data_IF_034401079401
#
_entry.id   IF_034401079401
#
_cell.length_a   1.000
_cell.length_b   1.000
_cell.length_c   1.000
_cell.angle_alpha   90.00
_cell.angle_beta   90.00
_cell.angle_gamma   90.00
#
_symmetry.space_group_name_H-M   'P 1'
#
loop_
_entity.id
_entity.type
_entity.pdbx_description
1 polymer ?
#
# COMPACT_ATOMS: atom_id res chain seq x y z
N UNK A 1 -52.79 -56.79 17.80
CA UNK A 1 -53.30 -55.77 17.76
C UNK A 1 -54.99 -54.81 18.44
N UNK A 2 -54.26 -54.04 19.48
CA UNK A 2 -54.67 -53.20 19.82
C UNK A 2 -54.10 -52.27 21.41
N UNK A 3 -53.69 -51.24 20.67
CA UNK A 3 -52.93 -50.75 22.05
C UNK A 3 -53.84 -50.09 22.97
N UNK A 4 -53.86 -49.97 23.78
CA UNK A 4 -54.74 -49.14 24.72
C UNK A 4 -54.42 -47.89 24.83
N UNK A 5 -55.52 -46.70 24.30
CA UNK A 5 -55.36 -45.33 24.64
C UNK A 5 -55.45 -45.26 26.17
N UNK A 6 -54.62 -44.40 26.68
CA UNK A 6 -55.47 -44.25 28.10
C UNK A 6 -56.17 -43.19 28.19
N UNK A 7 -57.08 -43.44 29.52
CA UNK A 7 -58.40 -42.23 29.50
C UNK A 7 -57.35 -41.45 30.57
N UNK A 8 -57.13 -40.11 30.16
CA UNK A 8 -57.36 -39.04 31.00
C UNK A 8 -58.24 -38.91 32.27
N UNK A 9 -57.28 -39.37 33.46
CA UNK A 9 -57.79 -38.94 34.74
C UNK A 9 -58.89 -37.62 34.42
N UNK A 10 -59.86 -37.38 35.00
CA UNK A 10 -60.57 -36.20 35.79
C UNK A 10 -60.52 -36.53 37.05
N UNK A 11 -60.21 -34.84 37.33
CA UNK A 11 -59.32 -35.11 38.86
C UNK A 11 -61.47 -34.77 39.73
N UNK A 12 -61.32 -35.83 40.59
CA UNK A 12 -62.54 -36.04 40.96
C UNK A 12 -62.04 -35.54 42.52
N UNK A 13 -62.73 -34.22 42.91
CA UNK A 13 -62.57 -33.45 43.94
C UNK A 13 -63.19 -31.97 44.00
N UNK A 14 -63.97 -31.49 43.05
CA UNK A 14 -64.45 -29.67 43.74
C UNK A 14 -65.75 -30.40 42.95
N UNK A 15 -66.76 -30.30 44.09
CA UNK A 15 -68.46 -30.43 43.75
C UNK A 15 -68.75 -28.73 43.82
N UNK A 16 -68.27 -27.92 42.57
CA UNK A 16 -68.39 -26.65 42.03
C UNK A 16 -67.29 -26.29 41.55
N UNK A 17 -67.53 -26.63 39.79
CA UNK A 17 -66.43 -25.68 39.01
C UNK A 17 -66.43 -24.69 38.78
N UNK A 18 -65.11 -24.27 39.79
CA UNK A 18 -64.24 -22.65 39.64
C UNK A 18 -64.11 -22.76 38.14
N UNK A 19 -64.66 -21.65 37.79
CA UNK A 19 -64.42 -21.36 36.36
C UNK A 19 -63.56 -19.82 35.94
N UNK A 20 -62.74 -20.03 35.28
CA UNK A 20 -61.80 -18.57 35.21
C UNK A 20 -62.66 -18.04 34.13
N UNK A 21 -63.26 -18.58 33.18
CA UNK A 21 -63.92 -17.77 32.26
C UNK A 21 -65.65 -18.33 31.95
N UNK A 22 -66.26 -17.44 32.32
CA UNK A 22 -68.04 -17.37 32.31
C UNK A 22 -68.14 -17.59 30.85
N UNK A 23 -69.66 -17.90 30.58
CA UNK A 23 -69.88 -18.08 29.11
C UNK A 23 -70.04 -16.62 28.82
N UNK A 24 -69.85 -16.51 26.91
CA UNK A 24 -69.95 -15.17 26.90
C UNK A 24 -71.41 -14.28 26.63
N UNK A 25 -71.91 -13.63 27.24
CA UNK A 25 -72.29 -12.34 27.07
C UNK A 25 -72.79 -11.79 26.06
N UNK A 26 -74.24 -11.23 25.27
CA UNK A 26 -74.26 -10.71 24.22
C UNK A 26 -74.18 -9.34 24.13
N UNK A 27 -74.64 -8.86 24.82
CA UNK A 27 -73.85 -7.32 25.57
C UNK A 27 -73.40 -6.91 27.29
N UNK A 28 -73.17 -5.89 27.20
CA UNK A 28 -72.93 -5.52 28.63
C UNK A 28 -73.38 -3.88 28.67
N UNK A 29 -73.99 -3.84 30.05
CA UNK A 29 -74.31 -2.61 30.29
C UNK A 29 -73.34 -1.95 31.49
N UNK A 30 -72.67 -0.78 30.85
CA UNK A 30 -71.58 0.19 31.81
C UNK A 30 -72.33 1.13 32.65
N UNK A 31 -73.71 0.94 32.51
CA UNK A 31 -74.42 2.15 33.16
C UNK A 31 -75.65 1.39 34.14
N UNK A 32 -75.99 1.95 35.11
CA UNK A 32 -77.18 1.30 36.03
C UNK A 32 -78.52 0.87 34.82
N UNK A 33 -78.88 -0.34 35.10
CA UNK A 33 -79.75 -0.67 33.95
C UNK A 33 -80.94 -1.50 34.84
N UNK A 34 -82.31 -1.95 34.50
CA UNK A 34 -83.08 -2.62 35.20
C UNK A 34 -83.05 -3.99 34.83
N UNK A 35 -82.89 -5.04 35.35
CA UNK A 35 -82.51 -6.27 35.39
C UNK A 35 -84.24 -6.90 35.31
N UNK A 36 -85.05 -6.25 34.12
CA UNK A 36 -86.23 -6.84 33.89
C UNK A 36 -86.83 -6.42 32.78
N UNK A 37 -87.79 -7.02 32.12
CA UNK A 37 -88.22 -6.40 30.47
C UNK A 37 -87.06 -7.11 29.29
N UNK A 38 -87.55 -6.56 28.37
CA UNK A 38 -86.65 -6.47 26.77
C UNK A 38 -86.15 -5.40 26.70
N UNK A 39 -84.65 -4.92 26.79
CA UNK A 39 -84.22 -3.54 26.95
C UNK A 39 -83.29 -4.15 25.54
N UNK A 40 -82.96 -2.16 25.28
CA UNK A 40 -81.64 -2.52 24.66
C UNK A 40 -81.08 -1.68 25.27
N UNK A 41 -79.48 -2.38 25.29
CA UNK A 41 -78.02 -2.45 25.82
C UNK A 41 -77.08 -2.32 24.92
N UNK A 42 -76.29 -1.02 25.18
CA UNK A 42 -75.41 -0.72 24.10
C UNK A 42 -75.66 -1.45 22.50
N UNK A 43 -76.87 -0.19 22.48
CA UNK A 43 -77.63 -0.53 20.55
C UNK A 43 -77.89 -2.07 20.74
N UNK A 44 -77.85 -3.07 21.45
CA UNK A 44 -78.18 -4.62 21.30
C UNK A 44 -79.74 -4.74 21.70
N UNK A 45 -80.65 -4.90 20.98
CA UNK A 45 -81.81 -5.39 21.41
C UNK A 45 -81.87 -6.91 21.83
N UNK A 46 -82.31 -6.76 23.15
CA UNK A 46 -82.07 -8.29 23.88
C UNK A 46 -83.38 -9.04 23.55
N UNK A 47 -83.41 -10.73 23.60
CA UNK A 47 -84.52 -11.19 23.76
C UNK A 47 -84.39 -11.99 24.85
N UNK A 48 -85.71 -12.98 25.12
CA UNK A 48 -85.46 -13.66 26.30
C UNK A 48 -84.69 -14.68 25.93
N UNK A 49 -83.89 -15.16 27.06
CA UNK A 49 -83.07 -15.98 27.12
C UNK A 49 -81.42 -15.82 26.89
N UNK A 50 -80.81 -14.25 26.08
CA UNK A 50 -79.76 -13.99 25.90
C UNK A 50 -79.12 -13.45 27.37
N UNK A 51 -77.93 -13.41 27.42
CA UNK A 51 -77.46 -13.19 28.42
C UNK A 51 -76.71 -12.06 28.73
N UNK A 52 -76.25 -11.06 29.50
CA UNK A 52 -75.99 -9.72 29.59
C UNK A 52 -75.10 -9.72 31.01
N UNK A 53 -74.12 -8.75 30.43
CA UNK A 53 -73.29 -8.53 31.99
C UNK A 53 -73.52 -7.22 32.76
N UNK A 54 -74.21 -7.28 33.38
CA UNK A 54 -74.05 -5.64 34.13
C UNK A 54 -73.05 -5.31 35.36
N UNK A 55 -72.59 -4.18 35.07
CA UNK A 55 -71.30 -3.88 35.61
C UNK A 55 -71.33 -2.89 36.65
N UNK A 56 -72.62 -1.98 36.43
CA UNK A 56 -72.74 -0.92 36.97
C UNK A 56 -74.06 -0.77 38.10
N UNK A 57 -74.83 -1.41 38.33
CA UNK A 57 -75.88 -1.72 39.15
C UNK A 57 -75.62 0.05 40.34
N UNK A 58 -76.93 0.39 40.75
CA UNK A 58 -77.02 1.10 41.81
C UNK A 58 -76.52 0.45 43.52
N UNK A 59 -76.91 -0.78 43.95
CA UNK A 59 -76.27 -1.66 44.65
C UNK A 59 -75.12 -2.46 43.91
N UNK A 60 -73.15 -2.38 43.90
CA UNK A 60 -72.27 -3.04 43.37
C UNK A 60 -72.57 -4.65 43.78
N UNK A 61 -73.50 -5.07 44.75
CA UNK A 61 -73.25 -6.15 45.06
C UNK A 61 -74.21 -7.16 43.99
N UNK A 62 -75.32 -6.45 42.88
CA UNK A 62 -76.68 -6.59 42.55
C UNK A 62 -75.62 -6.43 40.87
N UNK A 63 -74.29 -6.30 40.32
CA UNK A 63 -73.70 -6.38 39.17
C UNK A 63 -73.32 -8.03 38.98
N UNK A 64 -73.28 -8.51 37.99
CA UNK A 64 -72.83 -9.71 37.46
C UNK A 64 -73.92 -9.97 36.34
N UNK A 65 -73.69 -11.35 35.68
CA UNK A 65 -74.41 -11.88 34.26
C UNK A 65 -75.51 -12.32 34.60
N UNK A 66 -76.51 -11.76 33.74
CA UNK A 66 -78.00 -12.17 33.70
C UNK A 66 -78.75 -12.61 32.80
N UNK A 67 -79.88 -13.51 32.73
CA UNK A 67 -80.57 -14.01 31.38
C UNK A 67 -81.35 -13.42 31.26
N UNK A 68 -81.63 -12.81 30.25
CA UNK A 68 -82.84 -11.50 29.85
C UNK A 68 -84.19 -12.38 29.93
N UNK A 69 -85.45 -11.92 30.50
CA UNK A 69 -86.73 -12.32 30.55
C UNK A 69 -87.20 -10.81 30.29
N UNK A 70 -88.69 -11.60 29.37
CA UNK A 70 -89.86 -10.48 29.47
C UNK A 70 -89.89 -9.55 30.97
N UNK A 71 -90.26 -10.62 31.79
CA UNK A 71 -90.23 -10.01 33.59
C UNK A 71 -89.29 -9.98 34.03
N UNK A 72 -88.62 -10.16 35.41
CA UNK A 72 -87.81 -9.81 35.95
C UNK A 72 -86.25 -11.16 35.25
N UNK A 73 -84.90 -10.63 35.46
CA UNK A 73 -84.03 -11.26 34.89
C UNK A 73 -83.27 -12.36 36.27
N UNK A 74 -83.39 -13.66 35.96
CA UNK A 74 -82.50 -14.50 37.00
C UNK A 74 -81.16 -14.07 36.47
N UNK A 75 -80.03 -14.21 37.54
CA UNK A 75 -78.83 -14.60 37.75
C UNK A 75 -78.45 -15.90 36.88
N UNK A 76 -77.37 -15.58 36.22
CA UNK A 76 -77.04 -16.94 34.91
C UNK A 76 -76.34 -17.96 35.72
N UNK A 77 -76.68 -18.97 35.91
CA UNK A 77 -76.24 -20.88 36.18
C UNK A 77 -75.03 -20.48 36.86
N UNK A 78 -74.29 -19.83 35.58
CA UNK A 78 -72.53 -20.13 35.98
C UNK A 78 -72.40 -19.15 36.79
N UNK A 79 -73.24 -18.17 37.66
CA UNK A 79 -72.91 -17.21 38.59
C UNK A 79 -73.90 -16.69 39.65
N UNK A 80 -74.32 -18.03 39.85
CA UNK A 80 -75.32 -17.97 41.04
C UNK A 80 -74.78 -18.38 42.58
N UNK A 81 -73.87 -18.45 42.67
CA UNK A 81 -73.03 -18.88 44.15
C UNK A 81 -71.57 -18.25 43.91
N UNK A 82 -70.97 -18.29 45.39
CA UNK A 82 -69.60 -17.52 45.63
C UNK A 82 -68.84 -18.73 45.11
N UNK A 83 -68.64 -20.09 45.29
CA UNK A 83 -68.09 -21.04 44.64
C UNK A 83 -68.34 -21.01 43.02
N UNK A 84 -68.81 -20.18 42.33
CA UNK A 84 -68.78 -19.83 40.93
C UNK A 84 -68.24 -19.35 40.32
N UNK A 85 -67.90 -18.23 41.50
CA UNK A 85 -67.28 -16.85 41.23
C UNK A 85 -65.15 -16.70 41.55
N UNK A 86 -64.59 -16.69 40.83
CA UNK A 86 -63.14 -16.29 41.24
C UNK A 86 -63.03 -14.92 41.06
N UNK A 87 -62.62 -14.23 41.98
CA UNK A 87 -61.34 -13.17 41.58
C UNK A 87 -60.76 -13.13 40.50
N UNK A 88 -60.82 -12.56 39.67
CA UNK A 88 -60.09 -12.65 38.16
C UNK A 88 -60.87 -13.00 36.98
N UNK A 89 -61.62 -13.40 37.64
CA UNK A 89 -62.73 -14.08 36.11
C UNK A 89 -63.08 -13.49 34.76
N UNK A 90 -63.01 -13.84 33.90
CA UNK A 90 -63.22 -13.16 32.85
C UNK A 90 -64.59 -13.64 31.97
N UNK A 91 -65.20 -12.45 31.50
CA UNK A 91 -66.62 -12.35 30.92
C UNK A 91 -66.42 -11.98 29.19
N UNK A 92 -66.23 -12.78 28.23
CA UNK A 92 -66.28 -12.52 26.66
C UNK A 92 -67.75 -11.62 26.48
N UNK A 93 -67.55 -10.71 25.44
CA UNK A 93 -68.94 -9.88 25.18
C UNK A 93 -69.08 -9.96 23.89
N UNK A 94 -70.12 -10.62 22.78
CA UNK A 94 -70.01 -10.76 21.47
C UNK A 94 -70.49 -9.50 20.51
N UNK A 95 -71.37 -8.71 21.16
CA UNK A 95 -71.85 -7.78 20.79
C UNK A 95 -72.26 -6.52 21.37
N UNK A 96 -72.46 -5.29 20.48
CA UNK A 96 -72.52 -3.99 21.01
C UNK A 96 -71.79 -2.73 20.37
N UNK A 97 -72.21 -1.85 20.48
CA UNK A 97 -71.51 -0.63 19.56
C UNK A 97 -70.10 -0.20 20.36
N UNK A 98 -70.46 -0.29 21.70
CA UNK A 98 -69.19 0.40 22.28
C UNK A 98 -68.19 -1.04 22.97
N UNK A 99 -68.88 -1.97 23.19
CA UNK A 99 -67.76 -2.84 23.78
C UNK A 99 -68.65 -4.50 22.99
N UNK A 100 -68.50 -4.65 21.73
CA UNK A 100 -68.64 -5.70 20.87
C UNK A 100 -66.96 -6.38 20.89
N UNK A 101 -66.81 -7.49 20.54
CA UNK A 101 -65.42 -8.27 21.43
C UNK A 101 -64.32 -7.49 22.22
N UNK A 102 -65.10 -7.50 23.17
CA UNK A 102 -64.01 -6.84 24.31
C UNK A 102 -64.76 -8.09 25.66
N UNK A 103 -63.52 -8.50 26.51
CA UNK A 103 -63.75 -9.15 27.56
C UNK A 103 -63.46 -8.27 28.83
N UNK A 104 -64.24 -8.62 29.52
CA UNK A 104 -64.54 -7.75 30.95
C UNK A 104 -64.17 -8.59 32.45
N UNK A 105 -63.29 -8.39 33.06
CA UNK A 105 -62.31 -9.28 34.27
C UNK A 105 -63.37 -8.76 35.26
N UNK A 106 -63.42 -9.87 36.58
CA UNK A 106 -63.81 -9.58 37.92
C UNK A 106 -62.48 -9.18 38.34
N UNK A 107 -62.44 -7.89 39.06
CA UNK A 107 -61.12 -7.15 39.89
C UNK A 107 -61.46 -6.63 41.11
N UNK A 108 -62.63 -7.27 41.85
CA UNK A 108 -63.00 -8.05 43.20
C UNK A 108 -61.59 -8.88 43.97
N UNK A 109 -61.47 -8.40 44.61
CA UNK A 109 -60.63 -9.62 45.02
C UNK A 109 -60.77 -10.47 46.62
N UNK A 110 -60.20 -11.61 46.95
CA UNK A 110 -61.21 -12.00 47.80
C UNK A 110 -62.27 -13.06 47.92
N UNK A 111 -62.86 -13.38 49.06
CA UNK A 111 -63.71 -14.51 48.88
C UNK A 111 -64.65 -13.55 48.65
N UNK A 112 -65.34 -13.86 47.24
CA UNK A 112 -66.69 -13.17 46.53
C UNK A 112 -67.96 -14.19 47.01
N UNK A 113 -68.71 -13.30 47.77
CA UNK A 113 -70.16 -13.90 47.99
C UNK A 113 -71.42 -12.85 47.25
N UNK A 114 -71.93 -13.89 46.27
CA UNK A 114 -73.02 -13.64 45.05
C UNK A 114 -74.19 -13.02 45.88
N UNK A 115 -74.28 -11.83 45.71
CA UNK A 115 -75.60 -10.76 46.39
C UNK A 115 -75.35 -10.10 47.76
N UNK A 116 -73.82 -10.52 47.78
CA UNK A 116 -73.48 -9.71 49.07
C UNK A 116 -72.27 -8.93 49.06
N UNK A 117 -71.48 -9.17 48.46
CA UNK A 117 -70.26 -9.21 47.78
C UNK A 117 -70.21 -7.56 46.69
N UNK A 118 -69.59 -6.38 47.12
CA UNK A 118 -69.62 -5.71 46.11
C UNK A 118 -68.62 -6.45 44.56
N UNK A 119 -69.32 -6.38 43.30
CA UNK A 119 -68.71 -7.08 42.28
C UNK A 119 -68.20 -6.31 41.45
N UNK A 120 -66.64 -5.72 41.38
CA UNK A 120 -66.43 -4.75 40.19
C UNK A 120 -65.77 -5.44 39.06
N UNK A 121 -66.78 -5.07 37.68
CA UNK A 121 -65.88 -5.63 36.58
C UNK A 121 -65.19 -4.27 35.71
N UNK A 122 -64.18 -4.51 35.31
CA UNK A 122 -63.06 -3.69 34.22
C UNK A 122 -62.79 -4.44 32.83
N UNK A 123 -63.10 -3.72 32.19
CA UNK A 123 -62.64 -4.08 30.90
C UNK A 123 -61.15 -4.21 30.62
N UNK A 124 -60.92 -5.31 30.04
CA UNK A 124 -59.77 -6.04 29.71
C UNK A 124 -59.20 -4.99 28.21
N UNK A 125 -58.35 -4.07 28.12
CA UNK A 125 -57.90 -3.44 27.38
C UNK A 125 -57.67 -3.98 26.41
N UNK A 126 -58.35 -4.38 24.83
CA UNK A 126 -57.70 -5.11 23.95
C UNK A 126 -56.41 -4.51 23.85
N UNK A 127 -55.70 -5.47 23.51
CA UNK A 127 -54.33 -4.65 22.96
C UNK A 127 -54.01 -4.01 22.33
N UNK A 128 -54.44 -2.73 21.91
CA UNK A 128 -53.90 -1.58 21.34
C UNK A 128 -52.39 -0.97 21.51
N UNK A 129 -51.54 -1.82 22.31
CA UNK A 129 -50.36 -0.80 22.83
C UNK A 129 -48.93 -2.23 21.90
N UNK A 130 -49.24 -1.34 20.97
CA UNK A 130 -47.84 -1.89 19.72
C UNK A 130 -46.22 -1.96 21.19
N UNK A 131 -46.25 -3.09 21.60
CA UNK A 131 -45.41 -3.32 22.62
C UNK A 131 -45.00 -5.06 22.62
N UNK A 132 -45.26 -5.69 21.54
CA UNK A 132 -45.30 -6.74 20.99
C UNK A 132 -43.94 -7.81 20.26
N UNK A 133 -43.62 -8.36 20.12
CA UNK A 133 -42.12 -9.13 18.47
C UNK A 133 -43.30 -9.14 17.34
N UNK A 134 -44.56 -9.24 17.48
CA UNK A 134 -45.47 -9.06 16.26
C UNK A 134 -45.77 -7.97 15.81
N UNK A 135 -45.30 -7.33 16.26
CA UNK A 135 -45.63 -5.45 15.87
C UNK A 135 -44.02 -5.02 14.57
N UNK A 136 -42.62 -5.87 14.56
CA UNK A 136 -41.96 -5.73 13.69
C UNK A 136 -41.76 -6.49 12.30
N UNK A 137 -43.22 -7.22 11.91
CA UNK A 137 -43.64 -7.91 10.69
C UNK A 137 -44.49 -7.02 9.90
N UNK A 138 -45.48 -6.00 10.58
CA UNK A 138 -46.79 -5.41 9.70
C UNK A 138 -46.56 -4.41 10.22
N UNK A 139 -44.97 -3.82 9.80
CA UNK A 139 -45.50 -1.78 9.42
C UNK A 139 -45.55 -1.51 8.09
N UNK A 140 -46.97 -1.47 7.57
CA UNK A 140 -47.13 -1.27 6.00
C UNK A 140 -46.58 0.26 5.56
N UNK A 141 -45.87 1.12 6.86
CA UNK A 141 -45.48 2.03 6.57
C UNK A 141 -43.52 1.82 6.01
N UNK A 142 -43.15 3.14 5.20
CA UNK A 142 -42.01 2.56 4.87
C UNK A 142 -40.81 2.89 6.26
N UNK A 143 -40.84 2.82 7.05
CA UNK A 143 -40.31 2.89 8.32
C UNK A 143 -39.26 1.36 8.80
N UNK A 144 -40.11 0.51 8.05
CA UNK A 144 -39.59 -0.88 7.32
C UNK A 144 -39.03 -1.11 6.43
N UNK A 145 -38.91 -0.11 5.63
CA UNK A 145 -38.36 0.16 3.78
C UNK A 145 -36.97 0.74 3.66
N UNK A 146 -36.61 1.00 5.31
CA UNK A 146 -35.01 1.53 5.18
C UNK A 146 -34.37 1.22 6.43
N UNK A 147 -33.28 1.81 6.61
CA UNK A 147 -32.65 0.80 7.86
C UNK A 147 -33.13 0.75 9.12
N UNK A 148 -33.16 -0.06 9.93
CA UNK A 148 -33.95 -0.13 11.28
C UNK A 148 -32.43 0.53 12.06
N UNK A 149 -33.13 1.45 12.43
CA UNK A 149 -32.72 2.26 13.82
C UNK A 149 -32.62 2.00 14.93
N UNK A 150 -31.54 1.74 15.83
CA UNK A 150 -30.99 1.24 16.88
C UNK A 150 -31.26 2.10 17.88
N UNK A 151 -31.52 3.56 17.63
CA UNK A 151 -31.99 4.59 18.60
C UNK A 151 -30.80 5.23 19.43
N UNK A 152 -29.35 5.12 18.84
CA UNK A 152 -28.26 5.08 19.56
C UNK A 152 -27.65 3.77 20.99
N UNK A 153 -28.60 2.46 20.60
CA UNK A 153 -28.45 1.49 21.27
C UNK A 153 -27.25 0.72 19.96
N UNK A 154 -26.41 -0.37 21.13
CA UNK A 154 -25.74 -0.92 20.40
C UNK A 154 -25.73 -2.13 20.27
N UNK A 155 -25.89 -3.13 18.73
CA UNK A 155 -25.74 -4.57 18.71
C UNK A 155 -24.93 -5.01 19.21
N UNK A 156 -25.75 -6.11 20.92
CA UNK A 156 -23.94 -7.09 21.55
C UNK A 156 -24.37 -8.08 21.06
N UNK A 157 -23.09 -8.37 21.04
CA UNK A 157 -22.80 -10.18 21.42
C UNK A 157 -22.88 -10.67 19.64
N UNK A 158 -22.30 -10.05 18.71
CA UNK A 158 -22.57 -10.30 17.05
C UNK A 158 -20.99 -10.78 17.07
N UNK A 159 -20.91 -12.21 16.62
CA UNK A 159 -19.59 -12.67 16.60
C UNK A 159 -18.48 -11.98 15.55
N UNK A 160 -17.55 -12.43 15.52
CA UNK A 160 -16.48 -12.21 14.50
C UNK A 160 -17.14 -12.38 12.68
N UNK A 161 -17.44 -11.62 11.49
CA UNK A 161 -17.78 -12.23 10.19
C UNK A 161 -17.14 -12.91 9.79
N UNK A 162 -17.62 -13.97 9.01
CA UNK A 162 -17.17 -15.25 8.46
C UNK A 162 -17.73 -14.98 6.81
N UNK A 163 -18.21 -13.87 6.01
CA UNK A 163 -18.04 -13.68 5.07
C UNK A 163 -18.43 -11.94 4.74
N UNK A 164 -18.53 -11.75 3.35
CA UNK A 164 -18.65 -10.51 2.80
C UNK A 164 -19.51 -9.79 3.28
N UNK A 165 -20.87 -10.63 3.82
CA UNK A 165 -21.84 -9.66 3.66
C UNK A 165 -22.38 -10.05 5.16
N UNK A 166 -22.06 -10.75 6.24
CA UNK A 166 -21.77 -10.20 7.52
C UNK A 166 -21.96 -9.16 7.86
N UNK A 167 -22.61 -8.49 8.96
CA UNK A 167 -22.86 -7.32 9.70
C UNK A 167 -21.45 -7.68 10.55
N UNK A 168 -20.51 -6.70 10.86
CA UNK A 168 -18.92 -6.10 11.73
C UNK A 168 -19.52 -5.74 12.97
N UNK A 169 -18.93 -6.27 14.23
CA UNK A 169 -18.49 -4.62 15.39
C UNK A 169 -17.74 -4.18 15.23
N UNK A 170 -17.74 -2.51 15.57
CA UNK A 170 -17.27 -1.87 15.81
C UNK A 170 -15.65 -1.97 15.65
N UNK A 171 -15.78 -2.64 16.45
CA UNK A 171 -14.17 -3.61 17.43
C UNK A 171 -13.20 -4.13 15.90
N UNK A 172 -13.92 -5.14 15.15
CA UNK A 172 -13.54 -5.85 14.45
C UNK A 172 -13.22 -4.81 13.18
N UNK A 173 -14.35 -3.95 12.81
CA UNK A 173 -13.71 -2.84 11.30
C UNK A 173 -12.64 -2.23 11.78
N UNK A 174 -12.42 -1.49 13.48
CA UNK A 174 -11.26 -0.41 13.53
C UNK A 174 -9.87 -1.40 13.55
N UNK A 175 -10.35 -2.88 13.79
CA UNK A 175 -9.03 -3.70 13.90
C UNK A 175 -8.87 -3.77 12.77
N UNK A 176 -9.54 -4.55 11.97
CA UNK A 176 -9.00 -5.04 10.61
C UNK A 176 -8.80 -4.40 9.48
N UNK A 177 -8.55 -3.11 9.49
CA UNK A 177 -8.53 -2.24 8.97
C UNK A 177 -9.26 -2.06 7.40
N UNK A 178 -10.64 -1.17 8.38
CA UNK A 178 -11.62 -0.80 6.82
C UNK A 178 -12.33 0.70 7.36
N UNK A 179 -11.66 1.57 8.07
CA UNK A 179 -12.05 3.12 8.44
C UNK A 179 -11.68 3.92 7.80
N UNK A 180 -11.68 4.12 6.20
CA UNK A 180 -11.44 5.33 5.05
C UNK A 180 -12.74 5.03 4.44
N UNK A 181 -13.68 5.91 4.97
CA UNK A 181 -15.03 6.22 3.83
C UNK A 181 -14.25 6.09 2.63
N UNK A 182 -15.13 5.26 2.05
CA UNK A 182 -15.78 5.35 0.32
C UNK A 182 -15.52 6.32 0.02
N UNK A 183 -14.64 7.14 -1.27
CA UNK A 183 -14.81 8.24 -1.42
C UNK A 183 -13.45 8.93 -2.27
N UNK A 184 -12.39 8.87 -1.88
CA UNK A 184 -10.99 9.02 -2.26
C UNK A 184 -10.20 8.36 -2.73
N UNK A 185 -10.07 7.79 -3.88
CA UNK A 185 -8.83 7.27 -4.61
C UNK A 185 -7.73 7.46 -4.84
N UNK A 186 -7.45 9.26 -4.23
CA UNK A 186 -6.54 9.66 -4.75
C UNK A 186 -5.47 9.83 -3.69
N UNK A 187 -5.84 9.65 -2.41
CA UNK A 187 -5.29 9.92 -1.39
C UNK A 187 -4.53 8.86 -0.61
N UNK A 188 -3.16 8.70 -0.92
CA UNK A 188 -1.96 7.94 0.26
C UNK A 188 -1.91 8.11 1.38
N UNK A 189 -3.11 7.61 2.08
CA UNK A 189 -2.59 7.59 3.98
C UNK A 189 -2.24 6.75 4.42
N UNK A 190 -0.60 7.55 4.80
CA UNK A 190 0.37 6.89 5.88
C UNK A 190 -0.12 7.15 7.24
N UNK A 191 -1.05 5.98 7.30
CA UNK A 191 -1.39 6.04 9.13
C UNK A 191 0.34 5.39 9.52
N UNK A 192 0.45 6.23 10.81
CA UNK A 192 1.27 5.36 11.81
C UNK A 192 0.71 4.85 12.95
N UNK A 193 0.55 3.31 12.99
CA UNK A 193 0.33 2.35 13.83
C UNK A 193 1.70 2.68 15.28
N UNK A 194 1.13 2.54 16.34
CA UNK A 194 2.50 2.37 16.87
C UNK A 194 3.15 1.56 16.73
N UNK A 195 3.20 0.01 16.44
CA UNK A 195 4.07 -0.72 15.81
C UNK A 195 4.14 -1.05 14.56
N UNK A 196 3.98 -0.02 13.51
CA UNK A 196 5.08 0.03 12.46
C UNK A 196 4.97 -0.65 11.26
N UNK A 197 4.17 -1.35 11.02
CA UNK A 197 3.84 -2.35 10.39
C UNK A 197 3.25 -2.27 9.23
N UNK A 198 3.19 -2.03 7.77
CA UNK A 198 2.56 -2.08 6.75
C UNK A 198 2.62 -3.19 6.17
N UNK A 199 1.20 -3.43 5.97
CA UNK A 199 0.63 -4.94 5.47
C UNK A 199 -0.37 -4.22 4.75
N UNK A 200 0.09 -4.51 2.79
CA UNK A 200 -0.92 -3.71 2.19
C UNK A 200 -0.59 -3.71 1.15
N UNK A 201 -0.38 -4.86 -0.08
CA UNK A 201 -0.05 -4.34 -1.33
C UNK A 201 0.13 -3.74 -2.61
N UNK A 202 1.39 -3.17 -2.89
CA UNK A 202 1.89 -3.20 -4.19
C UNK A 202 2.46 -1.45 -3.96
N UNK A 203 3.40 -1.20 -3.48
CA UNK A 203 4.90 -1.39 -4.29
C UNK A 203 6.11 -0.36 -3.07
N UNK A 204 5.90 -0.55 -2.28
CA UNK A 204 7.13 -0.71 -1.07
C UNK A 204 7.41 -1.53 0.29
N UNK A 205 8.18 -2.30 0.00
CA UNK A 205 8.62 -3.29 1.12
C UNK A 205 9.59 -2.63 2.08
N UNK A 206 9.31 -2.51 3.45
CA UNK A 206 9.73 -2.36 4.85
C UNK A 206 10.32 -3.20 4.96
N UNK A 207 11.86 -3.14 5.19
CA UNK A 207 13.16 -4.16 6.07
C UNK A 207 12.87 -3.25 6.81
N UNK A 208 12.79 -3.65 8.12
CA UNK A 208 13.40 -3.32 9.07
C UNK A 208 14.58 -3.21 9.24
N UNK A 209 15.58 -3.49 8.57
CA UNK A 209 16.82 -3.62 8.69
C UNK A 209 17.78 -3.20 7.83
N UNK A 210 16.79 -2.34 6.77
CA UNK A 210 17.75 -1.70 5.80
C UNK A 210 16.80 -0.47 5.71
N UNK A 211 17.67 0.49 5.67
CA UNK A 211 16.57 2.07 5.71
C UNK A 211 16.74 2.25 4.01
N UNK A 212 15.75 2.41 3.39
CA UNK A 212 15.70 2.44 1.88
C UNK A 212 16.07 3.91 1.41
N UNK A 213 15.60 4.97 2.20
CA UNK A 213 16.04 6.29 1.55
C UNK A 213 15.96 7.31 2.66
N UNK A 214 16.79 8.42 2.90
CA UNK A 214 16.79 9.58 3.76
C UNK A 214 16.47 10.89 3.07
N UNK A 215 15.45 11.69 2.70
CA UNK A 215 15.66 12.67 2.36
C UNK A 215 15.34 13.94 3.45
N UNK A 216 16.38 14.93 3.14
CA UNK A 216 16.05 16.24 4.06
C UNK A 216 16.49 17.25 3.62
N UNK A 217 15.76 17.57 2.79
CA UNK A 217 15.28 18.69 1.67
C UNK A 217 14.07 18.73 1.31
N UNK A 218 13.46 19.90 1.13
CA UNK A 218 12.12 20.24 1.09
C UNK A 218 11.47 19.95 -0.38
N UNK A 219 12.23 19.35 -1.19
CA UNK A 219 12.00 18.95 -2.70
C UNK A 219 13.06 17.89 -3.40
N UNK A 220 12.56 16.38 -3.50
CA UNK A 220 13.05 16.11 -4.37
C UNK A 220 12.56 16.00 -5.83
N UNK A 221 13.16 16.16 -6.81
CA UNK A 221 12.48 16.23 -8.24
C UNK A 221 13.18 14.88 -9.19
N UNK A 222 12.32 14.56 -10.03
CA UNK A 222 12.61 13.90 -10.61
C UNK A 222 11.61 13.95 -11.86
N UNK A 223 12.62 14.48 -12.90
CA UNK A 223 11.76 15.75 -14.03
C UNK A 223 11.33 14.97 -15.22
N UNK A 224 10.37 15.50 -15.81
CA UNK A 224 9.45 14.88 -17.01
C UNK A 224 9.83 15.43 -17.99
N UNK A 225 11.48 15.52 -18.73
CA UNK A 225 11.70 15.25 -20.37
C UNK A 225 13.52 15.92 -20.19
N UNK A 226 13.69 14.79 -19.23
CA UNK A 226 15.49 14.39 -19.66
C UNK A 226 15.63 13.61 -18.54
N UNK A 227 15.87 12.26 -19.23
CA UNK A 227 16.24 10.95 -18.06
C UNK A 227 17.58 11.07 -17.20
N UNK A 228 17.66 11.50 -15.51
CA UNK A 228 18.54 11.07 -14.60
C UNK A 228 18.14 9.00 -14.40
N UNK A 229 18.83 8.44 -14.91
CA UNK A 229 18.43 7.29 -15.26
C UNK A 229 19.70 6.48 -14.51
N UNK A 230 19.54 6.17 -13.00
CA UNK A 230 20.48 5.39 -12.53
C UNK A 230 20.10 3.92 -12.82
N UNK A 231 20.74 3.56 -13.59
CA UNK A 231 20.09 1.89 -14.06
C UNK A 231 20.87 1.20 -13.36
N UNK A 232 20.73 0.57 -12.31
CA UNK A 232 21.29 -0.74 -11.68
C UNK A 232 20.54 -1.87 -12.12
N UNK A 233 21.50 -2.59 -13.17
CA UNK A 233 20.99 -3.63 -13.53
C UNK A 233 20.46 -5.03 -12.51
N UNK A 234 19.38 -5.15 -12.97
CA UNK A 234 18.14 -5.82 -11.43
C UNK A 234 18.76 -7.54 -12.21
N UNK A 235 19.65 -8.38 -12.12
CA UNK A 235 19.65 -9.63 -11.85
C UNK A 235 20.69 -10.20 -10.57
N UNK A 236 20.61 -10.68 -9.55
CA UNK A 236 20.54 -10.98 -8.85
C UNK A 236 22.25 -10.54 -7.70
N UNK A 237 22.04 -9.88 -6.46
CA UNK A 237 22.75 -10.76 -5.44
C UNK A 237 23.69 -10.17 -5.46
N UNK A 238 24.23 -8.34 -4.83
CA UNK A 238 25.75 -8.57 -4.07
C UNK A 238 25.73 -7.07 -4.53
N UNK A 239 26.22 -6.22 -3.46
CA UNK A 239 26.58 -5.06 -3.33
C UNK A 239 25.48 -3.85 -3.95
N UNK A 240 24.76 -2.94 -3.43
CA UNK A 240 24.33 -1.78 -3.77
C UNK A 240 25.31 -0.16 -3.57
N UNK A 241 26.22 -0.54 -4.96
CA UNK A 241 27.07 0.84 -5.10
C UNK A 241 27.15 1.70 -6.72
N UNK A 242 27.30 2.77 -6.90
CA UNK A 242 27.29 3.52 -7.55
C UNK A 242 28.44 3.40 -8.62
N UNK A 243 28.66 1.97 -9.52
CA UNK A 243 29.28 1.33 -10.05
C UNK A 243 29.07 -0.24 -10.27
N UNK A 244 30.04 -0.69 -11.88
CA UNK A 244 29.66 -1.26 -12.75
C UNK A 244 30.80 -2.37 -12.45
N UNK A 245 30.38 -3.43 -11.50
CA UNK A 245 30.80 -4.59 -11.38
C UNK A 245 31.75 -5.32 -11.75
N UNK A 246 33.12 -5.19 -10.53
CA UNK A 246 33.71 -6.28 -9.88
C UNK A 246 33.68 -6.49 -8.68
N UNK A 247 34.47 -7.68 -7.70
CA UNK A 247 34.07 -7.60 -6.58
C UNK A 247 35.26 -6.75 -5.90
N UNK A 248 35.88 -6.09 -6.59
CA UNK A 248 37.23 -5.80 -5.95
C UNK A 248 38.24 -4.28 -6.52
N UNK A 249 37.41 -3.38 -6.77
CA UNK A 249 38.39 -1.90 -7.14
C UNK A 249 39.04 -1.39 -5.75
N UNK A 250 39.85 -1.75 -5.60
CA UNK A 250 40.82 -1.22 -4.50
C UNK A 250 40.72 0.54 -3.90
N UNK A 251 40.49 1.34 -4.42
CA UNK A 251 39.85 2.59 -4.90
C UNK A 251 38.63 3.01 -5.03
N UNK A 252 37.75 4.21 -4.98
CA UNK A 252 36.51 5.03 -5.39
C UNK A 252 36.84 5.73 -6.31
N UNK A 253 36.75 5.61 -7.47
CA UNK A 253 35.46 6.07 -8.35
C UNK A 253 35.23 4.80 -9.65
N UNK A 254 34.20 4.79 -10.19
CA UNK A 254 33.88 3.89 -10.92
C UNK A 254 33.32 3.79 -12.48
N UNK A 255 33.98 3.53 -13.47
CA UNK A 255 33.70 2.31 -14.29
C UNK A 255 32.08 1.59 -14.69
N UNK A 256 31.86 0.96 -15.96
CA UNK A 256 32.35 1.19 -17.50
C UNK A 256 31.41 0.62 -18.20
N UNK A 257 30.97 0.63 -19.24
CA UNK A 257 30.52 0.24 -20.46
C UNK A 257 30.61 -1.09 -21.02
N UNK A 258 29.41 -1.83 -21.10
CA UNK A 258 28.77 -3.12 -21.24
C UNK A 258 28.36 -3.68 -20.79
N UNK A 259 27.36 -4.77 -20.93
CA UNK A 259 26.74 -5.36 -20.38
C UNK A 259 27.12 -6.81 -20.60
N UNK A 260 28.68 -7.20 -20.71
CA UNK A 260 29.36 -8.45 -21.33
C UNK A 260 30.92 -8.18 -21.04
N UNK A 261 31.36 -7.16 -19.92
CA UNK A 261 32.10 -7.07 -20.01
C UNK A 261 33.34 -6.09 -20.90
N UNK A 262 34.58 -5.45 -20.09
CA UNK A 262 35.07 -4.60 -20.69
C UNK A 262 35.86 -4.65 -22.01
N UNK A 263 35.01 -4.27 -23.12
CA UNK A 263 35.69 -4.29 -24.07
C UNK A 263 36.79 -3.47 -24.87
N UNK A 264 37.89 -3.56 -25.38
CA UNK A 264 38.99 -1.82 -26.18
C UNK A 264 38.13 -1.24 -27.08
N UNK A 265 36.70 -1.39 -27.06
CA UNK A 265 35.88 -1.04 -28.06
C UNK A 265 34.81 0.24 -27.58
N UNK A 266 34.25 0.06 -26.01
CA UNK A 266 33.72 0.43 -25.75
C UNK A 266 33.51 1.31 -24.11
N UNK A 267 33.53 2.80 -24.21
CA UNK A 267 33.87 4.01 -23.39
C UNK A 267 33.85 3.36 -21.93
N UNK A 268 34.86 3.43 -20.82
CA UNK A 268 34.13 3.45 -19.55
C UNK A 268 33.61 4.49 -19.11
N UNK A 269 33.70 5.72 -19.52
CA UNK A 269 33.00 6.97 -19.19
C UNK A 269 32.94 7.58 -20.29
N UNK A 270 31.30 8.02 -21.23
CA UNK A 270 31.01 8.45 -21.92
C UNK A 270 30.69 10.12 -21.64
N UNK A 271 31.00 11.41 -21.56
CA UNK A 271 30.63 12.51 -21.39
C UNK A 271 29.78 13.03 -22.75
N UNK A 272 28.57 12.97 -22.34
CA UNK A 272 27.68 13.61 -23.86
C UNK A 272 27.40 14.84 -23.59
N UNK A 273 27.66 15.93 -24.94
CA UNK A 273 26.70 17.04 -24.60
C UNK A 273 25.68 17.70 -25.68
N UNK A 274 25.20 16.56 -26.40
CA UNK A 274 24.28 16.66 -27.14
C UNK A 274 23.62 15.41 -27.71
N UNK A 275 22.23 14.60 -27.53
CA UNK A 275 21.64 13.17 -28.21
C UNK A 275 22.76 12.30 -28.46
N UNK A 276 24.08 12.19 -27.44
CA UNK A 276 24.74 11.29 -28.28
C UNK A 276 25.84 11.06 -29.13
N UNK A 277 25.52 12.79 -30.29
CA UNK A 277 26.58 12.83 -31.26
C UNK A 277 27.84 13.95 -30.65
N UNK A 278 27.47 14.42 -29.82
CA UNK A 278 28.61 15.46 -29.34
C UNK A 278 29.32 14.75 -27.91
N UNK A 279 30.67 14.31 -28.07
CA UNK A 279 31.17 13.33 -26.71
C UNK A 279 32.35 13.34 -26.67
N UNK A 280 32.52 13.04 -25.44
CA UNK A 280 34.32 12.53 -25.24
C UNK A 280 34.16 11.07 -24.52
N UNK A 281 34.78 10.67 -24.99
CA UNK A 281 35.50 8.99 -24.31
C UNK A 281 36.47 9.15 -23.45
N UNK A 282 36.52 8.23 -22.09
CA UNK A 282 37.84 7.82 -21.22
C UNK A 282 37.67 6.42 -21.49
N UNK A 283 39.06 6.24 -21.69
CA UNK A 283 38.96 4.53 -21.55
C UNK A 283 40.37 3.91 -21.13
N UNK A 284 40.45 2.79 -20.12
CA UNK A 284 41.83 2.38 -20.11
C UNK A 284 41.77 0.96 -20.95
N UNK A 285 42.33 1.04 -21.80
CA UNK A 285 42.72 -0.59 -22.65
C UNK A 285 42.81 -1.81 -21.65
N UNK A 286 43.47 -2.38 -22.45
CA UNK A 286 43.63 -4.03 -22.03
C UNK A 286 45.53 -3.88 -21.82
N UNK A 287 45.98 -3.18 -22.24
CA UNK A 287 47.43 -2.69 -22.32
C UNK A 287 47.54 -1.57 -20.87
N UNK A 288 46.61 -1.14 -20.15
CA UNK A 288 46.45 -0.22 -19.06
C UNK A 288 47.06 1.02 -19.87
N UNK A 289 46.80 1.15 -21.06
CA UNK A 289 46.73 2.79 -21.45
C UNK A 289 45.72 3.42 -21.52
N UNK A 290 45.72 4.63 -21.07
CA UNK A 290 44.35 5.47 -21.14
C UNK A 290 44.76 6.30 -22.37
N UNK A 291 42.89 6.30 -22.69
CA UNK A 291 42.36 6.99 -24.16
C UNK A 291 41.58 8.18 -24.02
N UNK A 292 41.67 9.86 -24.54
CA UNK A 292 40.62 10.79 -24.75
C UNK A 292 40.04 10.69 -25.90
N UNK A 293 38.65 10.26 -26.13
CA UNK A 293 38.56 9.82 -27.59
C UNK A 293 37.46 11.48 -27.47
N UNK A 294 37.47 12.85 -28.45
CA UNK A 294 36.43 13.45 -28.58
C UNK A 294 35.64 12.80 -29.58
N UNK A 295 34.64 12.98 -29.89
CA UNK A 295 33.51 12.98 -31.34
C UNK A 295 34.11 13.95 -32.41
N UNK A 296 35.03 15.13 -31.61
CA UNK A 296 35.53 16.35 -32.47
C UNK A 296 37.30 16.19 -32.71
N UNK A 297 38.15 16.64 -32.82
CA UNK A 297 39.58 16.76 -33.53
C UNK A 297 40.18 17.29 -32.37
N UNK A 298 39.98 17.34 -31.48
CA UNK A 298 40.56 17.94 -30.13
C UNK A 298 40.33 17.91 -28.75
N UNK A 299 41.14 17.46 -28.25
CA UNK A 299 41.82 16.89 -26.93
C UNK A 299 41.90 18.71 -26.38
N UNK A 300 41.82 19.31 -25.61
CA UNK A 300 42.11 20.70 -24.71
C UNK A 300 42.79 20.31 -23.57
N UNK A 301 43.84 19.83 -22.77
CA UNK A 301 44.56 19.87 -21.23
C UNK A 301 44.86 21.07 -21.48
N UNK A 302 44.16 22.14 -20.40
CA UNK A 302 44.45 23.44 -20.31
C UNK A 302 45.32 23.44 -18.65
N UNK A 303 47.01 24.11 -19.00
CA UNK A 303 47.46 23.86 -17.67
C UNK A 303 48.14 22.45 -16.75
N UNK A 304 48.88 22.80 -16.80
CA UNK A 304 49.70 21.49 -15.66
C UNK A 304 49.96 20.01 -15.96
N UNK A 305 49.42 19.22 -16.99
CA UNK A 305 49.55 17.59 -17.43
C UNK A 305 50.95 17.54 -18.39
N UNK A 306 51.12 18.69 -19.10
CA UNK A 306 51.93 18.59 -20.68
C UNK A 306 53.43 18.40 -19.85
N UNK A 307 53.28 19.08 -18.47
CA UNK A 307 54.74 19.10 -17.93
C UNK A 307 55.42 17.32 -17.47
N UNK A 308 55.13 16.41 -17.57
CA UNK A 308 55.53 15.38 -17.46
C UNK A 308 55.67 14.67 -18.97
N UNK A 309 57.23 15.29 -19.79
CA UNK A 309 57.90 14.21 -19.80
C UNK A 309 57.85 14.59 -21.95
N UNK A 310 58.39 15.29 -22.39
CA UNK A 310 59.42 15.14 -23.35
C UNK A 310 60.20 14.95 -22.17
N UNK A 311 61.15 13.67 -22.26
CA UNK A 311 62.08 13.04 -21.94
C UNK A 311 62.91 13.78 -22.36
N UNK A 312 64.08 14.42 -22.08
CA UNK A 312 65.28 15.28 -22.35
C UNK A 312 66.51 14.35 -21.65
N UNK A 313 67.24 14.00 -22.74
CA UNK A 313 68.91 13.33 -22.93
C UNK A 313 69.73 14.27 -23.35
N UNK A 314 70.16 14.72 -22.29
CA UNK A 314 71.58 15.57 -22.14
C UNK A 314 72.76 15.00 -22.69
N UNK A 315 73.05 15.43 -23.96
CA UNK A 315 74.81 15.08 -24.00
C UNK A 315 75.46 16.50 -24.32
N UNK A 316 77.05 15.80 -23.77
CA UNK A 316 78.39 16.93 -23.61
C UNK A 316 79.15 16.15 -23.76
N UNK A 317 80.16 16.06 -24.82
CA UNK A 317 81.40 15.83 -25.20
C UNK A 317 82.50 16.54 -24.53
N UNK A 318 82.33 17.38 -23.35
CA UNK A 318 83.58 17.77 -22.64
C UNK A 318 83.21 16.38 -21.40
N UNK A 319 82.42 15.62 -21.85
CA UNK A 319 82.55 14.55 -20.65
C UNK A 319 82.82 12.91 -20.96
N UNK A 320 84.45 12.76 -20.61
CA UNK A 320 85.30 11.71 -21.67
C UNK A 320 84.52 10.30 -21.13
N UNK A 321 84.39 9.83 -22.59
CA UNK A 321 83.51 8.55 -23.01
C UNK A 321 82.28 8.81 -23.28
N UNK A 322 81.28 10.00 -23.46
CA UNK A 322 80.05 9.87 -23.60
C UNK A 322 79.80 9.62 -25.15
N UNK A 323 81.02 9.98 -25.90
CA UNK A 323 81.04 9.92 -27.63
C UNK A 323 81.63 8.61 -27.96
N UNK A 324 81.30 7.93 -28.61
CA UNK A 324 80.07 7.69 -29.50
C UNK A 324 78.88 7.30 -28.56
N UNK A 325 77.60 8.02 -28.50
CA UNK A 325 77.02 8.11 -27.77
C UNK A 325 75.74 6.93 -28.29
N UNK A 326 75.39 5.97 -28.05
CA UNK A 326 74.33 4.54 -28.56
C UNK A 326 73.00 4.45 -27.91
N UNK A 327 71.94 4.60 -28.49
CA UNK A 327 70.66 4.71 -28.27
C UNK A 327 70.16 3.60 -27.55
N UNK A 328 69.83 3.13 -26.80
CA UNK A 328 69.00 2.07 -26.61
C UNK A 328 67.35 2.22 -27.13
N UNK A 329 66.79 0.68 -27.25
CA UNK A 329 65.50 0.45 -27.78
C UNK A 329 64.36 1.28 -26.18
N UNK A 330 64.52 1.34 -25.16
CA UNK A 330 64.15 2.08 -24.14
C UNK A 330 64.40 3.77 -24.64
N UNK A 331 64.97 4.43 -25.30
CA UNK A 331 65.37 5.63 -24.76
C UNK A 331 64.76 6.20 -26.48
N UNK A 332 63.65 5.35 -27.24
CA UNK A 332 62.71 5.93 -28.27
C UNK A 332 61.93 6.90 -27.94
N UNK A 333 61.21 7.70 -28.40
CA UNK A 333 60.71 8.81 -27.86
C UNK A 333 60.64 10.24 -27.16
N UNK A 334 61.98 10.76 -27.35
CA UNK A 334 62.70 11.88 -26.53
C UNK A 334 63.69 12.25 -27.17
N UNK A 335 63.77 14.30 -26.85
CA UNK A 335 64.72 14.57 -26.96
C UNK A 335 65.48 14.08 -26.78
N UNK A 336 66.87 14.18 -27.78
CA UNK A 336 68.50 14.51 -27.55
C UNK A 336 68.92 15.94 -27.71
N UNK A 337 69.60 16.48 -26.81
CA UNK A 337 69.91 17.73 -26.31
C UNK A 337 71.51 17.34 -26.54
N UNK A 338 72.14 18.04 -27.64
CA UNK A 338 73.31 17.92 -27.42
C UNK A 338 73.76 18.96 -27.21
N UNK A 339 74.54 19.63 -25.70
CA UNK A 339 74.59 20.55 -24.98
C UNK A 339 75.62 21.10 -25.41
N UNK A 340 76.88 20.58 -26.01
CA UNK A 340 78.00 20.75 -26.44
C UNK A 340 79.00 19.68 -27.51
N UNK A 341 79.83 20.30 -28.84
CA UNK A 341 80.33 19.39 -29.59
C UNK A 341 81.91 20.00 -29.65
N UNK A 342 82.64 21.28 -28.30
CA UNK A 342 83.49 21.67 -28.41
C UNK A 342 84.90 20.54 -28.06
N UNK A 343 84.52 19.29 -27.90
CA UNK A 343 85.62 18.06 -27.65
C UNK A 343 85.64 17.45 -29.36
N UNK A 344 84.81 17.99 -30.35
CA UNK A 344 85.47 17.23 -32.08
C UNK A 344 84.03 16.91 -31.94
N UNK A 345 83.96 16.59 -33.20
CA UNK A 345 82.78 15.68 -34.31
C UNK A 345 82.18 14.65 -33.27
N UNK A 346 81.11 14.56 -33.38
CA UNK A 346 80.49 13.46 -32.17
C UNK A 346 79.46 12.68 -32.95
N UNK A 347 78.94 11.32 -32.64
CA UNK A 347 78.30 10.13 -33.08
C UNK A 347 76.99 9.76 -32.18
N UNK A 348 76.17 9.79 -32.48
CA UNK A 348 74.83 9.26 -32.39
C UNK A 348 74.18 8.11 -32.76
N UNK A 349 74.45 7.06 -32.62
CA UNK A 349 74.14 5.29 -32.89
C UNK A 349 72.28 5.46 -32.54
N UNK A 350 71.64 5.53 -33.36
CA UNK A 350 69.99 5.18 -33.10
C UNK A 350 70.04 3.73 -33.55
N UNK A 351 69.06 2.77 -31.86
CA UNK A 351 68.85 1.27 -32.13
C UNK A 351 67.77 1.18 -33.74
N UNK A 352 67.71 -0.08 -34.12
CA UNK A 352 67.36 -0.18 -34.97
C UNK A 352 65.84 -0.26 -35.13
N UNK A 353 65.36 0.48 -36.18
CA UNK A 353 64.05 0.93 -36.03
C UNK A 353 62.33 -0.16 -35.67
N UNK A 354 63.12 -1.04 -35.92
CA UNK A 354 62.62 -2.45 -35.22
C UNK A 354 62.46 -2.71 -34.05
N UNK A 355 63.12 -2.07 -33.21
CA UNK A 355 63.45 -2.83 -31.89
C UNK A 355 63.02 -1.84 -30.73
N UNK A 356 62.24 -0.80 -31.77
CA UNK A 356 61.40 0.67 -31.21
C UNK A 356 60.00 0.40 -31.51
N UNK A 357 58.37 0.64 -30.64
CA UNK A 357 57.61 0.69 -30.99
C UNK A 357 57.63 1.52 -32.01
N UNK A 358 56.57 1.29 -33.13
CA UNK A 358 55.79 1.93 -34.26
C UNK A 358 55.25 3.24 -34.29
N UNK A 359 55.57 4.33 -34.63
CA UNK A 359 55.43 5.79 -34.18
C UNK A 359 56.34 5.99 -33.08
N UNK A 360 57.42 5.87 -32.95
CA UNK A 360 58.29 5.99 -31.62
C UNK A 360 59.12 7.40 -32.64
N UNK A 361 59.33 8.38 -31.52
CA UNK A 361 60.21 9.28 -32.49
C UNK A 361 61.70 10.17 -31.60
N UNK A 362 62.00 10.14 -32.75
CA UNK A 362 63.95 10.87 -31.75
C UNK A 362 63.68 12.46 -32.34
N UNK A 363 64.36 13.59 -31.37
CA UNK A 363 64.42 14.96 -32.20
C UNK A 363 65.98 15.06 -31.33
N UNK A 364 66.84 15.13 -32.31
CA UNK A 364 68.24 15.73 -32.29
C UNK A 364 68.49 17.30 -32.40
N UNK A 365 68.97 17.93 -31.21
CA UNK A 365 68.85 19.66 -31.28
C UNK A 365 70.48 19.37 -31.13
N UNK A 366 71.03 20.22 -32.13
CA UNK A 366 72.37 21.24 -31.95
C UNK A 366 71.97 22.05 -30.63
N UNK A 367 71.72 22.26 -29.43
CA UNK A 367 71.73 22.97 -28.83
C UNK A 367 73.07 23.47 -27.90
N UNK A 368 74.88 23.55 -28.23
CA UNK A 368 75.91 24.48 -27.98
C UNK A 368 75.98 25.35 -29.72
N UNK A 369 74.94 25.05 -30.69
CA UNK A 369 75.24 25.89 -32.01
C UNK A 369 76.86 25.86 -31.98
N UNK A 370 77.76 24.82 -32.18
CA UNK A 370 78.44 24.31 -32.91
C UNK A 370 79.48 22.94 -34.18
N UNK A 371 77.75 22.71 -34.06
CA UNK A 371 77.59 21.35 -35.19
C UNK A 371 78.39 21.97 -36.17
N UNK A 372 78.16 23.69 -37.03
CA UNK A 372 79.08 23.73 -38.00
C UNK A 372 80.62 23.62 -38.30
N UNK A 373 80.94 23.15 -36.93
CA UNK A 373 82.32 23.15 -37.07
C UNK A 373 82.79 21.83 -36.59
N UNK A 374 81.95 21.18 -35.89
CA UNK A 374 81.88 19.64 -35.01
C UNK A 374 80.86 19.32 -35.29
N UNK A 375 80.62 18.29 -36.49
CA UNK A 375 79.53 17.53 -36.81
C UNK A 375 78.78 16.65 -36.37
N UNK A 376 77.42 16.68 -35.94
CA UNK A 376 76.87 15.81 -35.23
C UNK A 376 76.61 14.81 -36.33
N UNK A 377 77.17 13.49 -35.91
CA UNK A 377 76.47 12.64 -36.96
C UNK A 377 75.44 11.94 -36.23
N UNK A 378 74.68 11.62 -36.90
CA UNK A 378 73.37 10.46 -36.20
C UNK A 378 73.31 8.76 -37.59
N UNK A 379 73.83 7.89 -36.67
CA UNK A 379 74.12 6.83 -37.65
C UNK A 379 73.06 5.49 -37.40
N UNK A 380 72.86 5.50 -38.06
CA UNK A 380 71.38 3.73 -38.32
C UNK A 380 72.28 2.75 -37.87
N UNK A 381 71.64 2.45 -36.68
CA UNK A 381 72.48 0.59 -36.34
C UNK A 381 72.14 -0.59 -37.54
N UNK A 382 73.13 -1.04 -37.43
CA UNK A 382 73.11 -2.38 -37.91
C UNK A 382 72.76 -2.77 -39.18
N UNK A 383 73.49 -1.85 -40.30
CA UNK A 383 72.68 -1.64 -41.89
C UNK A 383 71.34 -1.02 -41.94
N UNK A 384 70.80 -0.66 -41.16
CA UNK A 384 69.94 0.36 -41.09
C UNK A 384 70.12 1.75 -41.70
N UNK A 385 68.85 2.52 -41.59
CA UNK A 385 68.78 3.78 -42.96
C UNK A 385 67.90 4.49 -42.11
N UNK A 386 68.06 5.79 -42.14
CA UNK A 386 67.43 6.79 -41.88
C UNK A 386 67.04 7.29 -43.29
N UNK A 387 66.08 7.37 -43.49
CA UNK A 387 65.35 8.58 -44.56
C UNK A 387 65.76 7.55 -45.78
N UNK A 388 66.26 6.27 -46.35
CA UNK A 388 67.04 5.98 -47.49
C UNK A 388 68.55 6.23 -46.71
N UNK A 389 68.95 6.92 -46.03
CA UNK A 389 70.78 7.18 -45.91
C UNK A 389 71.07 6.30 -44.38
N UNK A 390 72.21 5.79 -44.22
CA UNK A 390 72.71 5.27 -43.24
C UNK A 390 73.23 6.12 -42.14
N UNK A 391 73.37 7.63 -42.27
CA UNK A 391 73.39 8.08 -41.40
C UNK A 391 73.00 9.67 -42.30
N UNK A 392 72.74 10.60 -40.77
CA UNK A 392 72.29 12.34 -41.24
C UNK A 392 73.37 12.70 -40.28
N UNK A 393 73.06 13.86 -41.01
CA UNK A 393 74.07 14.94 -39.98
C UNK A 393 73.30 16.45 -39.72
N UNK A 394 73.59 16.72 -38.68
CA UNK A 394 73.85 18.20 -38.04
C UNK A 394 75.02 18.91 -38.68
N UNK A 395 75.14 19.75 -39.65
CA UNK A 395 76.22 20.67 -39.68
C UNK A 395 75.84 21.68 -40.34
N UNK A 396 74.77 22.74 -39.57
CA UNK A 396 74.25 23.91 -39.17
C UNK A 396 74.10 23.90 -37.52
N UNK A 397 74.89 25.38 -37.25
CA UNK A 397 74.68 25.44 -35.79
C UNK A 397 73.50 25.99 -35.57
N UNK A 398 72.87 25.34 -34.13
CA UNK A 398 71.47 25.04 -33.90
C UNK A 398 70.51 24.57 -34.42
N UNK A 399 71.07 24.06 -35.52
CA UNK A 399 69.80 23.03 -36.13
C UNK A 399 68.96 22.14 -35.83
N UNK A 400 68.09 21.33 -35.44
CA UNK A 400 67.43 20.04 -35.76
C UNK A 400 66.85 19.56 -36.37
N UNK A 401 66.24 18.65 -36.40
CA UNK A 401 65.96 17.38 -37.23
C UNK A 401 65.09 16.25 -36.15
N UNK A 402 64.04 15.84 -36.91
CA UNK A 402 62.77 14.68 -35.84
C UNK A 402 63.10 13.78 -37.10
N UNK A 403 63.18 12.45 -36.07
CA UNK A 403 62.95 10.71 -37.14
C UNK A 403 61.82 10.16 -36.30
N UNK A 404 61.49 9.61 -37.12
CA UNK A 404 60.05 8.87 -36.58
C UNK A 404 60.52 7.06 -37.01
N UNK A 405 59.70 6.39 -36.40
CA UNK A 405 60.23 5.33 -37.19
C UNK A 405 58.79 4.76 -37.28
N UNK A 406 58.62 3.40 -38.09
CA UNK A 406 56.88 2.77 -38.88
C UNK A 406 57.34 1.47 -37.92
N UNK A 407 58.53 1.23 -37.27
CA UNK A 407 58.97 -0.53 -36.88
C UNK A 407 59.66 -1.02 -37.94
N UNK A 408 59.80 -0.46 -38.69
CA UNK A 408 61.12 -0.99 -40.07
C UNK A 408 62.19 0.01 -40.65
N UNK A 409 61.63 0.98 -40.47
CA UNK A 409 62.70 1.79 -41.11
C UNK A 409 62.45 3.41 -40.32
N UNK A 410 63.66 3.85 -39.97
CA UNK A 410 63.57 5.72 -39.66
C UNK A 410 63.35 6.63 -40.47
N UNK A 411 62.20 7.19 -40.59
CA UNK A 411 61.98 8.28 -41.61
C UNK A 411 62.81 9.86 -40.86
N UNK A 412 62.65 10.75 -41.85
CA UNK A 412 62.62 12.25 -41.44
C UNK A 412 61.55 12.63 -41.41
N UNK A 413 60.69 13.33 -40.18
CA UNK A 413 59.54 13.94 -40.13
C UNK A 413 59.90 15.28 -41.03
N UNK A 414 58.56 15.83 -41.46
CA UNK A 414 58.70 16.99 -42.67
C UNK A 414 58.58 18.39 -41.58
#
# INVERSE_FOLDING_TARGET
>A
MGISVPTTPTPEGVTGTVRTWFQTVRAVATSDSAASGLLTIDDVTLVAGDRVLLTNQSSSEMNGIFVVAAGSWSRAADMTTGSSVEPTAHVPVSEGTSNEDSTFQLTTDGDIIVGTTSMTFAKIAGGGGGGGIAAVVDDPSPELGGDLDCAGYSITGLPAPSGADDAATKDYVDTSGGGTPAGDANNIQFNSDPAGTFTGDNNFTYDPGARLFTVNVSEFKVQEDGAIALYADGTAAGTQRVGIGTDSPDRKLEIAGVTNGISDSDPQLRLTHTDATHYADFEVNSSGALSIEPSGTTVSVTNAVLNTRFPLLTLDSSTPGTFPYSLSAAECNQLVHIENTSGGAVTINVPAAASCPAGSWLEFKDASGTSGTDTITIDASSSGNIDGQGTQLLSADYAAFRIYSDGASWFISP
#
